data_IF_687997070534
#
_entry.id   IF_687997070534
#
_cell.length_a   1.000
_cell.length_b   1.000
_cell.length_c   1.000
_cell.angle_alpha   90.00
_cell.angle_beta   90.00
_cell.angle_gamma   90.00
#
_symmetry.space_group_name_H-M   'P 1'
#
loop_
_entity.id
_entity.type
_entity.pdbx_description
1 polymer ?
#
# COMPACT_ATOMS: atom_id res chain seq x y z
N UNK A 1 27.56 13.20 12.78
CA UNK A 1 26.39 12.32 12.06
C UNK A 1 26.80 11.36 11.68
N UNK A 2 26.26 10.09 12.10
CA UNK A 2 26.48 8.74 12.36
C UNK A 2 25.73 7.73 11.25
N UNK A 3 26.36 6.83 10.55
CA UNK A 3 25.51 5.80 9.78
C UNK A 3 24.60 4.91 10.52
N UNK A 4 23.90 5.77 11.32
CA UNK A 4 22.70 5.53 12.05
C UNK A 4 21.32 6.36 11.88
N UNK A 5 21.41 7.21 11.28
CA UNK A 5 20.73 8.25 10.68
C UNK A 5 19.23 7.92 9.95
N UNK A 6 18.14 7.68 9.77
CA UNK A 6 16.87 7.91 8.90
C UNK A 6 16.66 8.54 8.31
N UNK A 7 16.33 8.50 7.07
CA UNK A 7 16.37 10.20 6.33
C UNK A 7 14.53 9.91 5.37
N UNK A 8 13.91 10.61 5.63
CA UNK A 8 12.49 10.14 4.91
C UNK A 8 12.46 11.21 3.77
N UNK A 9 11.80 10.13 2.52
CA UNK A 9 12.24 10.43 1.36
C UNK A 9 10.50 10.05 0.54
N UNK A 10 10.13 10.94 -0.13
CA UNK A 10 9.43 10.96 -1.08
C UNK A 10 9.75 10.41 -2.75
N UNK A 11 9.37 9.39 -2.70
CA UNK A 11 9.37 8.63 -3.90
C UNK A 11 8.63 8.73 -5.18
N UNK A 12 9.03 9.73 -5.86
CA UNK A 12 8.38 10.13 -7.27
C UNK A 12 8.39 9.09 -8.01
N UNK A 13 8.91 7.84 -8.55
CA UNK A 13 8.90 7.13 -9.73
C UNK A 13 9.68 6.06 -9.63
N UNK A 14 10.02 4.73 -9.95
CA UNK A 14 10.49 3.41 -10.57
C UNK A 14 11.34 3.57 -11.62
N UNK A 15 12.21 3.14 -11.75
CA UNK A 15 12.65 3.18 -13.39
C UNK A 15 12.68 1.57 -12.98
N UNK A 16 12.97 1.01 -14.83
CA UNK A 16 13.17 -0.33 -15.41
C UNK A 16 14.50 -1.02 -15.08
N UNK A 17 15.36 0.07 -14.47
CA UNK A 17 16.73 -0.77 -14.31
C UNK A 17 17.02 -0.86 -12.85
N UNK A 18 15.44 -0.78 -12.02
CA UNK A 18 15.91 -0.58 -10.43
C UNK A 18 15.60 0.19 -9.60
N UNK A 19 16.24 0.98 -10.15
CA UNK A 19 16.46 2.96 -9.32
C UNK A 19 15.15 3.32 -9.04
N UNK A 20 15.00 3.91 -8.03
CA UNK A 20 14.26 4.79 -7.35
C UNK A 20 14.57 6.47 -7.23
N UNK A 21 13.83 7.16 -8.26
CA UNK A 21 13.52 8.55 -7.96
C UNK A 21 13.38 9.24 -6.72
N UNK A 22 14.43 9.60 -6.00
CA UNK A 22 12.97 10.36 -4.66
C UNK A 22 13.84 11.70 -4.28
N UNK A 23 13.17 12.67 -3.24
CA UNK A 23 13.68 13.69 -3.09
C UNK A 23 13.12 13.75 -1.24
N UNK A 24 14.42 14.02 -0.82
CA UNK A 24 14.41 14.13 0.21
C UNK A 24 13.14 14.86 1.10
N UNK A 25 12.78 14.28 2.71
CA UNK A 25 11.29 15.15 2.99
C UNK A 25 12.12 15.45 4.15
N UNK A 26 11.70 17.04 4.88
CA UNK A 26 12.24 16.92 6.57
C UNK A 26 10.87 17.41 7.13
N UNK A 27 11.10 17.94 8.67
CA UNK A 27 9.96 17.77 9.15
C UNK A 27 10.33 19.62 9.73
N UNK A 28 11.69 20.17 9.36
CA UNK A 28 11.52 21.02 9.91
C UNK A 28 11.60 22.27 8.71
N UNK A 29 10.44 22.71 8.41
CA UNK A 29 9.69 23.38 7.62
C UNK A 29 10.63 24.63 7.34
N UNK A 30 11.05 25.41 8.50
CA UNK A 30 11.68 27.18 8.54
C UNK A 30 13.19 26.86 7.79
N UNK A 31 13.63 25.60 7.50
CA UNK A 31 15.04 25.50 6.80
C UNK A 31 14.73 25.53 5.29
N UNK A 32 12.92 25.45 4.59
CA UNK A 32 12.63 25.49 3.02
C UNK A 32 13.28 26.33 2.30
N UNK A 33 13.55 26.67 1.71
CA UNK A 33 14.16 27.71 0.47
C UNK A 33 12.84 27.58 -0.90
N UNK A 34 13.73 28.12 -1.90
CA UNK A 34 12.26 28.63 -2.82
C UNK A 34 12.74 27.16 -3.70
N UNK A 35 13.34 26.43 -3.88
CA UNK A 35 13.63 25.08 -3.87
C UNK A 35 13.08 23.71 -3.30
N UNK A 36 12.29 24.32 -2.30
CA UNK A 36 11.69 22.74 -1.44
C UNK A 36 9.82 23.79 -1.48
N UNK A 37 9.43 22.74 -1.96
CA UNK A 37 8.00 22.54 -1.57
C UNK A 37 7.22 22.15 -0.25
N UNK A 38 6.51 23.01 0.34
CA UNK A 38 5.81 22.97 1.85
C UNK A 38 4.60 22.33 1.45
N UNK A 39 4.63 20.92 2.43
CA UNK A 39 3.57 20.51 2.37
C UNK A 39 2.87 20.17 3.51
N UNK A 40 1.39 20.88 3.65
CA UNK A 40 0.47 21.43 4.95
C UNK A 40 0.33 19.50 5.46
N UNK A 41 0.31 20.08 6.91
CA UNK A 41 0.02 18.72 7.92
C UNK A 41 -1.34 18.24 7.69
N UNK A 42 -2.31 18.63 6.82
CA UNK A 42 -3.56 18.27 6.62
C UNK A 42 -3.12 17.20 5.52
N UNK A 43 -2.20 17.81 4.33
CA UNK A 43 -1.78 16.50 3.40
C UNK A 43 -1.25 15.62 4.18
N UNK A 44 -0.60 15.62 4.88
CA UNK A 44 0.89 15.17 4.96
C UNK A 44 0.51 14.23 5.75
N UNK A 45 0.47 12.82 5.60
CA UNK A 45 0.64 11.31 6.13
C UNK A 45 1.08 11.43 7.66
N UNK A 46 1.96 12.05 8.01
CA UNK A 46 2.23 12.23 9.79
C UNK A 46 1.76 13.24 9.78
N UNK A 47 0.52 13.79 10.00
CA UNK A 47 0.04 14.87 10.64
C UNK A 47 0.50 16.38 10.99
N UNK A 48 1.40 16.32 10.48
CA UNK A 48 2.37 17.50 10.50
C UNK A 48 3.09 17.85 9.43
N UNK A 49 3.60 19.89 9.27
CA UNK A 49 3.85 19.97 7.91
C UNK A 49 5.31 19.37 7.42
N UNK A 50 5.49 19.44 6.28
CA UNK A 50 6.80 18.75 5.70
C UNK A 50 7.06 19.73 4.55
N UNK A 51 9.03 19.66 4.25
CA UNK A 51 8.99 20.35 3.26
C UNK A 51 10.00 19.26 2.19
N UNK A 52 9.83 19.13 1.34
CA UNK A 52 10.18 18.42 0.15
C UNK A 52 11.40 18.77 -0.36
N UNK A 53 12.63 18.57 -0.45
CA UNK A 53 13.53 19.83 -0.98
C UNK A 53 13.95 19.50 -2.34
N UNK A 54 13.58 19.83 -3.26
CA UNK A 54 13.25 19.16 -4.68
C UNK A 54 14.95 19.32 -5.53
N UNK A 55 15.79 20.07 -5.37
CA UNK A 55 17.14 20.55 -5.26
C UNK A 55 18.30 19.01 -4.96
N UNK A 56 17.90 18.06 -3.93
CA UNK A 56 18.44 17.39 -3.61
C UNK A 56 18.20 15.88 -4.54
N UNK A 57 17.16 15.94 -5.38
CA UNK A 57 16.70 14.83 -5.97
C UNK A 57 18.10 13.49 -6.13
N UNK A 58 17.69 12.60 -6.12
CA UNK A 58 18.57 11.53 -6.44
C UNK A 58 18.22 10.03 -6.56
N UNK A 59 18.61 9.20 -7.43
CA UNK A 59 18.53 7.61 -7.25
C UNK A 59 18.84 6.65 -6.34
N UNK A 60 18.17 6.16 -5.80
CA UNK A 60 18.52 5.23 -4.82
C UNK A 60 18.01 4.26 -4.81
N UNK A 61 18.64 2.74 -4.35
CA UNK A 61 19.09 1.40 -4.46
C UNK A 61 17.42 1.22 -4.24
N UNK A 62 16.39 0.49 -4.35
CA UNK A 62 15.36 -0.22 -3.31
C UNK A 62 15.11 -0.85 -2.34
N UNK A 63 16.90 -1.33 -2.08
CA UNK A 63 17.44 -2.07 -0.58
C UNK A 63 17.94 -0.67 0.40
N UNK A 64 18.01 0.72 -0.41
CA UNK A 64 18.14 1.80 1.02
C UNK A 64 16.63 1.92 1.57
N UNK A 65 15.94 1.42 1.39
CA UNK A 65 14.45 1.99 1.37
C UNK A 65 14.04 1.23 3.25
N UNK A 66 13.86 1.25 4.32
CA UNK A 66 13.45 1.06 5.66
C UNK A 66 11.84 0.44 5.36
N UNK A 67 11.28 1.66 5.56
CA UNK A 67 9.59 1.38 5.46
C UNK A 67 8.97 2.77 4.48
N UNK A 68 7.53 2.43 4.08
CA UNK A 68 6.49 3.53 3.20
C UNK A 68 5.74 3.79 4.40
N UNK A 69 5.67 5.32 5.15
CA UNK A 69 4.87 5.99 5.71
C UNK A 69 3.49 6.18 5.53
N UNK A 70 3.39 6.62 4.17
CA UNK A 70 1.95 7.17 3.63
C UNK A 70 1.70 7.59 1.91
N UNK A 71 0.67 8.11 1.95
CA UNK A 71 1.08 8.27 0.19
C UNK A 71 1.13 10.22 0.55
N UNK A 72 1.56 10.55 -0.10
CA UNK A 72 1.50 12.06 -0.49
C UNK A 72 1.38 12.49 -2.32
N UNK A 73 0.38 13.28 -2.26
CA UNK A 73 -0.05 13.67 -3.45
C UNK A 73 0.64 14.79 -3.66
N UNK A 74 1.52 15.14 -3.91
CA UNK A 74 2.75 16.49 -4.29
C UNK A 74 3.52 16.49 -5.77
N UNK A 75 3.12 15.40 -6.57
CA UNK A 75 3.45 15.77 -8.09
C UNK A 75 3.45 16.60 -8.89
N UNK A 76 2.68 17.13 -9.02
CA UNK A 76 2.62 18.25 -9.78
C UNK A 76 2.93 19.57 -8.70
N UNK A 77 3.08 19.63 -7.76
CA UNK A 77 3.68 20.57 -7.01
C UNK A 77 5.29 20.40 -7.39
N UNK A 78 5.96 19.33 -6.89
CA UNK A 78 7.77 19.16 -7.37
C UNK A 78 7.77 19.45 -8.78
N UNK A 79 6.33 19.06 -9.65
CA UNK A 79 7.46 19.32 -11.37
C UNK A 79 6.72 21.12 -11.77
N UNK A 80 6.29 21.53 -11.06
CA UNK A 80 6.04 23.09 -11.11
C UNK A 80 7.50 24.25 -10.85
N UNK A 81 7.64 23.38 -9.42
CA UNK A 81 9.27 23.91 -8.70
C UNK A 81 10.28 23.76 -9.72
N UNK A 82 10.28 22.47 -10.01
CA UNK A 82 11.20 21.67 -10.74
C UNK A 82 11.54 22.37 -12.45
N UNK A 83 10.15 22.98 -13.02
CA UNK A 83 9.87 23.31 -14.19
C UNK A 83 10.52 25.17 -14.24
N UNK A 84 10.05 25.62 -13.12
CA UNK A 84 10.03 27.15 -12.50
C UNK A 84 11.48 27.43 -12.05
N UNK A 85 11.92 26.49 -11.40
CA UNK A 85 13.81 26.94 -11.31
C UNK A 85 14.77 26.30 -13.00
N UNK A 86 13.99 25.41 -13.98
CA UNK A 86 14.45 25.33 -15.13
C UNK A 86 14.65 26.80 -15.85
N UNK A 87 13.46 27.61 -15.75
CA UNK A 87 12.89 28.47 -16.55
C UNK A 87 13.34 29.81 -15.54
N UNK A 88 13.72 30.01 -14.17
CA UNK A 88 14.66 31.04 -13.87
C UNK A 88 13.74 31.97 -13.17
N UNK A 89 12.26 31.31 -13.20
CA UNK A 89 11.15 31.70 -12.61
C UNK A 89 10.86 31.41 -11.16
N UNK A 90 9.62 32.12 -10.10
CA UNK A 90 9.46 31.68 -9.09
C UNK A 90 8.00 30.59 -9.22
N UNK A 91 7.88 29.61 -8.61
CA UNK A 91 6.89 28.28 -8.58
C UNK A 91 5.58 29.31 -8.53
N UNK A 92 4.28 29.12 -8.37
CA UNK A 92 3.29 28.82 -8.02
C UNK A 92 2.72 28.73 -6.55
N UNK A 93 3.45 27.14 -6.44
CA UNK A 93 3.61 26.51 -5.44
C UNK A 93 4.25 26.91 -4.05
N UNK A 94 3.62 26.54 -3.15
CA UNK A 94 4.01 27.02 -1.85
C UNK A 94 5.22 26.75 -1.57
N UNK A 95 6.88 27.93 -1.25
CA UNK A 95 7.77 27.31 -1.63
C UNK A 95 8.40 28.33 -0.22
N UNK A 96 9.60 27.66 0.48
CA UNK A 96 10.42 28.44 1.27
C UNK A 96 10.99 30.11 0.68
N UNK A 97 11.39 30.64 1.18
CA UNK A 97 11.98 32.23 0.91
C UNK A 97 13.24 32.04 0.02
N UNK A 98 13.87 32.61 -0.70
CA UNK A 98 14.81 32.55 -1.56
C UNK A 98 15.84 32.87 -0.43
N UNK A 99 17.14 32.12 -0.62
CA UNK A 99 18.46 32.17 -0.29
C UNK A 99 18.98 33.92 -0.60
N UNK A 100 19.29 34.45 0.00
CA UNK A 100 20.04 35.92 -0.45
C UNK A 100 21.52 36.17 0.29
N UNK A 101 21.79 35.08 1.01
CA UNK A 101 23.41 35.55 1.43
C UNK A 101 23.84 33.62 1.16
N UNK A 102 25.33 34.25 0.74
CA UNK A 102 25.97 32.85 0.81
C UNK A 102 25.84 32.10 2.27
N UNK A 103 25.97 32.98 3.18
CA UNK A 103 26.65 32.54 4.76
C UNK A 103 25.12 32.01 5.27
N UNK A 104 23.73 31.76 4.28
CA UNK A 104 22.50 30.96 5.16
C UNK A 104 22.67 29.87 5.26
N UNK A 105 22.39 29.55 6.77
CA UNK A 105 22.37 28.16 7.48
C UNK A 105 21.96 27.22 6.48
N UNK A 106 20.32 27.52 5.77
CA UNK A 106 20.16 26.27 5.15
C UNK A 106 20.90 25.94 3.58
N UNK A 107 21.82 26.59 3.48
CA UNK A 107 23.41 26.12 3.02
C UNK A 107 24.07 24.92 3.23
N UNK A 108 24.53 25.04 4.40
CA UNK A 108 25.04 23.85 4.69
C UNK A 108 23.93 22.71 5.55
N UNK A 109 22.71 22.74 5.80
CA UNK A 109 21.81 21.96 5.87
C UNK A 109 21.60 21.42 4.87
N UNK A 110 21.25 22.11 3.63
CA UNK A 110 20.86 21.41 2.40
C UNK A 110 22.18 20.38 1.95
N UNK A 111 23.79 20.87 2.52
CA UNK A 111 25.15 19.92 2.19
C UNK A 111 24.96 18.72 3.03
N UNK A 112 24.47 18.90 3.80
CA UNK A 112 24.77 17.62 5.50
C UNK A 112 23.32 16.99 4.50
N UNK A 113 21.85 17.45 3.81
CA UNK A 113 21.29 16.25 3.59
C UNK A 113 21.83 15.69 2.27
N UNK A 114 22.79 16.59 1.12
CA UNK A 114 23.26 16.04 0.66
C UNK A 114 24.14 14.97 0.72
N UNK A 115 24.58 14.83 1.64
CA UNK A 115 26.16 13.97 2.29
C UNK A 115 25.34 12.70 2.43
N UNK A 116 24.42 12.81 3.20
CA UNK A 116 23.37 11.93 3.85
C UNK A 116 22.62 10.76 2.90
N UNK A 117 21.91 11.74 1.41
CA UNK A 117 21.33 10.72 0.64
C UNK A 117 22.75 10.39 -0.10
N UNK A 118 23.68 10.25 -0.42
CA UNK A 118 25.36 10.17 -1.40
C UNK A 118 26.17 9.20 -0.37
N UNK A 119 25.65 9.21 0.70
CA UNK A 119 25.50 7.78 1.49
C UNK A 119 24.86 6.22 0.58
N UNK A 120 23.32 6.72 0.30
CA UNK A 120 22.31 5.69 0.20
C UNK A 120 22.66 5.33 -0.72
N UNK A 121 23.46 5.96 -2.05
CA UNK A 121 23.55 5.81 -3.28
C UNK A 121 23.71 4.36 -3.61
N UNK A 122 23.30 3.71 -4.33
CA UNK A 122 24.00 2.67 -5.32
C UNK A 122 24.93 1.92 -5.50
N UNK A 123 26.25 3.04 -5.50
CA UNK A 123 27.87 2.55 -5.33
C UNK A 123 28.11 2.39 -3.75
N UNK A 124 27.28 2.92 -2.73
CA UNK A 124 27.65 2.48 -1.46
C UNK A 124 27.72 0.79 -1.64
N UNK A 125 26.15 0.04 -2.09
CA UNK A 125 25.72 -1.37 -1.84
C UNK A 125 26.39 -2.50 -2.53
N UNK A 126 26.86 -1.96 -4.01
CA UNK A 126 27.49 -2.72 -4.81
C UNK A 126 28.26 -3.50 -3.97
N UNK A 127 29.69 -2.17 -3.92
CA UNK A 127 30.41 -2.72 -2.84
C UNK A 127 30.65 -3.95 -1.69
N UNK A 128 29.66 -4.05 -0.94
CA UNK A 128 28.77 -4.57 0.40
C UNK A 128 28.60 -6.07 -0.56
N UNK A 129 27.93 -6.35 -1.38
CA UNK A 129 27.62 -7.86 -1.73
C UNK A 129 28.65 -8.68 -2.53
N UNK A 130 29.77 -8.14 -2.87
CA UNK A 130 31.22 -9.30 -3.27
C UNK A 130 31.84 -10.21 -2.12
N UNK A 131 31.25 -9.91 -0.99
CA UNK A 131 31.54 -11.03 0.30
C UNK A 131 30.62 -11.76 0.81
N UNK A 132 29.48 -12.14 -0.02
CA UNK A 132 28.89 -13.11 0.97
C UNK A 132 29.25 -14.48 -0.19
N UNK A 133 29.99 -14.99 0.01
CA UNK A 133 30.04 -16.44 -0.57
C UNK A 133 28.68 -17.49 -0.99
N UNK A 134 29.40 -17.58 -2.32
CA UNK A 134 28.17 -18.57 -2.93
C UNK A 134 27.91 -20.09 -1.57
N UNK A 135 26.92 -19.97 -1.06
CA UNK A 135 26.58 -21.13 -0.02
C UNK A 135 26.23 -21.89 -1.06
N UNK A 136 26.79 -23.37 -1.09
CA UNK A 136 26.78 -24.70 -2.28
C UNK A 136 24.82 -25.06 -1.39
N UNK A 137 23.97 -24.85 -2.32
CA UNK A 137 23.28 -25.82 -2.60
C UNK A 137 23.78 -27.41 -2.18
N UNK A 138 23.51 -28.07 -1.50
CA UNK A 138 23.39 -29.10 -1.04
C UNK A 138 22.25 -29.98 -0.21
N UNK A 139 21.70 -30.58 -0.55
CA UNK A 139 21.27 -31.75 0.15
C UNK A 139 20.31 -32.12 1.49
N UNK A 140 20.73 -31.07 2.12
CA UNK A 140 20.23 -31.41 3.29
C UNK A 140 18.40 -30.85 4.32
N UNK A 141 17.49 -31.38 3.03
CA UNK A 141 16.02 -31.11 2.71
C UNK A 141 15.68 -31.67 3.83
N UNK A 142 16.27 -33.34 4.14
CA UNK A 142 15.74 -34.16 4.79
C UNK A 142 15.80 -34.39 6.51
N UNK A 143 15.41 -33.56 7.13
CA UNK A 143 14.90 -33.27 8.65
C UNK A 143 13.70 -32.43 9.01
N UNK A 144 13.11 -32.21 8.31
CA UNK A 144 11.60 -31.05 8.64
C UNK A 144 10.63 -32.37 9.27
N UNK A 145 10.10 -32.54 10.36
CA UNK A 145 9.33 -33.58 11.16
C UNK A 145 8.43 -33.67 9.19
N UNK A 146 8.11 -34.64 8.88
CA UNK A 146 6.91 -35.25 7.88
C UNK A 146 5.87 -34.48 8.18
N UNK A 147 5.44 -33.21 7.74
CA UNK A 147 4.91 -32.30 8.10
C UNK A 147 3.42 -32.83 7.44
N UNK A 148 2.41 -32.69 7.84
CA UNK A 148 1.33 -32.88 7.67
C UNK A 148 0.23 -31.50 6.93
N UNK A 149 1.06 -31.51 5.29
CA UNK A 149 0.83 -30.35 4.75
C UNK A 149 -0.70 -30.61 3.96
N UNK A 150 -1.19 -31.80 4.11
CA UNK A 150 -2.70 -31.61 4.08
C UNK A 150 -3.79 -31.31 4.95
N UNK A 151 -3.08 -31.51 5.91
CA UNK A 151 -3.58 -31.07 7.15
C UNK A 151 -3.97 -29.76 7.51
N UNK A 152 -2.51 -28.94 7.07
CA UNK A 152 -2.71 -27.58 7.29
C UNK A 152 -3.43 -26.94 6.54
N UNK A 153 -3.28 -27.32 5.17
CA UNK A 153 -4.28 -26.99 3.74
C UNK A 153 -5.16 -27.05 4.46
N UNK A 154 -6.36 -27.60 4.68
CA UNK A 154 -7.77 -28.21 5.35
C UNK A 154 -7.52 -27.49 6.37
N UNK A 155 -7.20 -27.46 7.51
CA UNK A 155 -7.46 -26.46 8.49
C UNK A 155 -7.36 -24.90 8.12
N UNK A 156 -6.94 -24.41 7.14
CA UNK A 156 -6.52 -23.21 7.39
C UNK A 156 -7.87 -23.26 5.66
N UNK A 157 -8.04 -23.62 5.12
CA UNK A 157 -9.01 -23.57 4.68
C UNK A 157 -10.37 -23.63 4.78
N UNK A 158 -10.92 -24.78 6.44
CA UNK A 158 -11.79 -24.63 7.02
C UNK A 158 -12.07 -23.12 7.70
N UNK A 159 -10.74 -22.69 8.53
CA UNK A 159 -11.12 -21.81 9.51
C UNK A 159 -10.91 -20.38 8.54
N UNK A 160 -10.49 -20.38 7.55
CA UNK A 160 -9.90 -19.00 6.58
C UNK A 160 -10.41 -19.08 5.32
N UNK A 161 -11.59 -18.48 5.27
CA UNK A 161 -12.87 -19.12 4.01
C UNK A 161 -11.72 -17.82 2.89
N UNK A 162 -11.50 -18.33 1.54
CA UNK A 162 -11.18 -17.44 1.09
C UNK A 162 -9.52 -17.00 1.53
N UNK A 163 -9.01 -17.22 1.90
CA UNK A 163 -7.21 -17.85 2.25
C UNK A 163 -6.55 -18.45 1.14
N UNK A 164 -5.57 -18.19 0.35
CA UNK A 164 -5.23 -19.13 -0.41
C UNK A 164 -3.63 -19.55 -0.07
N UNK A 165 -3.19 -20.48 0.89
CA UNK A 165 -2.11 -21.09 1.34
C UNK A 165 -1.23 -21.56 -0.33
N UNK A 166 -0.01 -20.81 -0.15
CA UNK A 166 0.92 -20.95 -1.46
C UNK A 166 2.04 -21.94 -0.88
N UNK A 167 2.66 -23.11 -0.92
CA UNK A 167 4.00 -23.27 -0.88
C UNK A 167 4.93 -22.42 -1.04
N UNK A 168 5.85 -22.11 -0.16
CA UNK A 168 7.18 -21.97 -0.59
C UNK A 168 8.57 -22.02 -0.10
N UNK A 169 9.48 -22.56 -1.21
CA UNK A 169 10.66 -22.84 -1.27
C UNK A 169 11.50 -21.93 -1.20
N UNK A 170 11.80 -21.02 -0.45
CA UNK A 170 12.79 -20.23 -0.51
C UNK A 170 14.59 -20.17 0.51
N UNK A 171 14.53 -21.46 0.31
CA UNK A 171 15.65 -22.44 1.28
C UNK A 171 15.96 -22.04 2.53
N UNK A 172 16.29 -21.93 3.13
CA UNK A 172 16.81 -22.19 4.96
C UNK A 172 17.21 -20.56 5.13
N UNK A 173 17.35 -19.95 6.17
CA UNK A 173 17.05 -19.61 6.76
C UNK A 173 18.20 -19.51 8.39
N UNK A 174 19.55 -18.86 8.41
CA UNK A 174 20.46 -19.37 9.85
C UNK A 174 20.03 -18.72 11.02
N UNK A 175 19.50 -19.21 11.59
CA UNK A 175 19.62 -18.64 13.20
C UNK A 175 20.57 -18.10 14.40
N UNK A 176 21.69 -19.08 13.47
CA UNK A 176 22.98 -19.09 14.26
C UNK A 176 22.70 -20.27 15.51
N UNK A 177 23.68 -20.88 15.68
CA UNK A 177 24.04 -21.40 16.85
C UNK A 177 23.34 -23.30 16.53
N UNK A 178 22.90 -23.22 15.06
CA UNK A 178 22.42 -24.75 14.50
C UNK A 178 20.91 -24.58 14.24
N UNK A 179 20.57 -23.58 14.72
CA UNK A 179 19.20 -23.29 14.79
C UNK A 179 19.16 -22.85 13.16
N UNK A 180 17.81 -23.08 12.20
CA UNK A 180 17.31 -22.87 11.37
C UNK A 180 15.72 -22.31 11.06
N UNK A 181 15.60 -21.13 10.53
CA UNK A 181 13.65 -20.95 9.67
C UNK A 181 13.61 -21.65 8.63
N UNK A 182 13.09 -22.68 8.48
CA UNK A 182 12.10 -23.00 6.91
C UNK A 182 11.13 -22.48 6.78
N UNK A 183 11.44 -21.91 5.72
CA UNK A 183 9.89 -20.99 4.80
C UNK A 183 8.94 -22.35 4.68
N UNK A 184 7.45 -22.48 4.45
CA UNK A 184 6.48 -23.34 4.88
C UNK A 184 5.21 -23.54 3.75
N UNK A 185 4.50 -22.06 4.28
CA UNK A 185 3.62 -21.54 3.17
C UNK A 185 3.64 -20.08 3.31
N UNK A 186 3.16 -19.25 2.52
CA UNK A 186 2.48 -17.99 2.53
C UNK A 186 0.64 -17.99 2.13
N UNK A 187 0.31 -17.25 3.17
CA UNK A 187 -1.32 -17.65 3.60
C UNK A 187 -1.65 -15.96 3.15
N UNK A 188 -2.43 -16.17 1.39
CA UNK A 188 -2.68 -14.81 1.42
C UNK A 188 -4.57 -14.28 1.89
N UNK A 189 -4.73 -13.76 2.55
CA UNK A 189 -5.78 -12.90 2.57
C UNK A 189 -5.97 -11.48 2.33
N UNK A 190 -6.95 -11.45 1.38
CA UNK A 190 -7.67 -10.03 0.54
C UNK A 190 -6.20 -9.62 0.38
N UNK A 191 -5.73 -7.97 1.34
CA UNK A 191 -4.39 -7.37 0.86
C UNK A 191 -3.60 -7.44 1.46
N UNK A 192 -3.71 -8.62 2.51
CA UNK A 192 -2.45 -9.21 3.46
C UNK A 192 -1.90 -10.38 2.89
N UNK A 193 -0.80 -10.59 3.45
CA UNK A 193 0.23 -11.77 3.19
C UNK A 193 0.73 -12.08 4.28
N UNK A 194 1.05 -13.12 4.70
CA UNK A 194 1.65 -13.90 6.42
C UNK A 194 2.35 -15.26 5.24
N UNK A 195 3.87 -14.62 5.66
CA UNK A 195 4.84 -15.74 5.70
C UNK A 195 5.14 -16.78 6.86
N UNK A 196 5.08 -17.90 6.53
CA UNK A 196 4.81 -19.21 8.00
C UNK A 196 6.39 -19.72 7.68
N UNK A 197 7.20 -19.42 8.61
CA UNK A 197 8.43 -20.39 8.73
C UNK A 197 8.08 -21.02 9.70
N UNK A 198 8.85 -22.17 9.45
CA UNK A 198 8.93 -23.18 10.63
C UNK A 198 10.47 -23.11 11.39
N UNK A 199 10.37 -23.32 12.89
CA UNK A 199 11.60 -23.70 13.59
C UNK A 199 11.65 -24.62 14.28
N UNK A 200 12.99 -25.18 14.58
CA UNK A 200 12.77 -26.56 15.78
C UNK A 200 12.42 -26.72 17.21
N UNK A 201 12.48 -25.18 17.87
CA UNK A 201 12.14 -24.55 19.01
C UNK A 201 12.03 -23.40 18.50
N UNK A 202 10.76 -23.20 19.31
CA UNK A 202 10.43 -21.65 19.22
C UNK A 202 11.14 -20.92 20.56
N UNK A 203 10.66 -21.75 21.77
CA UNK A 203 11.61 -21.12 23.09
C UNK A 203 12.97 -20.40 23.29
N UNK A 204 13.66 -21.69 22.16
CA UNK A 204 15.01 -21.31 21.85
C UNK A 204 15.17 -20.00 21.11
N UNK A 205 14.33 -19.90 20.05
CA UNK A 205 14.52 -19.07 19.02
C UNK A 205 13.58 -17.39 19.58
N UNK A 206 13.03 -17.58 20.46
CA UNK A 206 12.18 -16.66 21.27
C UNK A 206 13.15 -16.05 22.41
N UNK A 207 14.46 -16.55 23.01
CA UNK A 207 15.39 -15.88 23.51
C UNK A 207 16.69 -15.29 23.05
N UNK A 208 16.49 -15.62 21.58
CA UNK A 208 17.00 -14.75 21.01
C UNK A 208 16.57 -14.13 19.73
N UNK A 209 15.19 -13.34 20.23
CA UNK A 209 14.57 -12.02 19.38
C UNK A 209 15.37 -11.65 18.26
N UNK A 210 16.41 -10.69 18.28
CA UNK A 210 17.13 -10.24 17.63
C UNK A 210 17.69 -10.72 16.34
N UNK A 211 18.42 -12.32 16.80
CA UNK A 211 18.94 -13.11 15.40
C UNK A 211 17.23 -13.23 14.85
N UNK A 212 16.81 -14.10 15.61
CA UNK A 212 14.90 -14.69 14.82
C UNK A 212 14.68 -13.26 13.91
N UNK A 213 14.62 -12.01 14.33
CA UNK A 213 14.09 -10.37 13.81
C UNK A 213 15.22 -11.00 12.41
N UNK A 214 15.91 -10.67 12.67
CA UNK A 214 17.11 -10.80 11.34
C UNK A 214 17.19 -11.66 10.35
N UNK A 215 16.82 -12.79 11.10
CA UNK A 215 16.52 -14.06 10.20
C UNK A 215 15.06 -13.96 9.52
N UNK A 216 14.28 -13.48 10.12
CA UNK A 216 12.84 -13.06 9.56
C UNK A 216 12.68 -12.10 8.33
N UNK A 217 13.75 -11.00 8.60
CA UNK A 217 13.72 -10.03 7.62
C UNK A 217 14.26 -10.39 6.28
N UNK A 218 15.26 -11.58 6.65
CA UNK A 218 15.77 -12.15 5.24
C UNK A 218 14.44 -13.04 4.55
N UNK A 219 13.92 -13.68 5.12
CA UNK A 219 13.15 -13.85 4.61
C UNK A 219 11.47 -13.43 4.01
N UNK A 220 11.27 -12.45 4.41
CA UNK A 220 10.06 -11.05 3.95
C UNK A 220 11.12 -10.48 2.88
N UNK A 221 12.41 -10.55 2.65
CA UNK A 221 13.34 -9.79 1.63
C UNK A 221 13.19 -10.64 0.73
N UNK A 222 13.02 -12.49 0.70
CA UNK A 222 12.58 -13.44 -0.89
C UNK A 222 11.65 -13.26 -1.03
N UNK A 223 10.36 -12.54 -0.33
CA UNK A 223 9.12 -12.43 -0.32
C UNK A 223 8.67 -11.06 -0.17
N UNK A 224 8.66 -10.27 -0.93
CA UNK A 224 8.50 -9.12 -0.72
C UNK A 224 7.32 -8.55 -0.61
N UNK A 225 6.07 -9.41 -0.99
CA UNK A 225 4.51 -9.21 -1.17
C UNK A 225 3.90 -9.80 0.30
N UNK A 226 4.94 -9.83 1.36
CA UNK A 226 4.50 -10.69 2.31
C UNK A 226 4.43 -9.19 3.53
N UNK A 227 3.51 -8.99 4.17
CA UNK A 227 3.23 -8.19 5.23
C UNK A 227 3.40 -8.38 6.66
N UNK A 228 3.59 -9.88 6.98
CA UNK A 228 4.57 -10.58 8.08
C UNK A 228 4.80 -11.41 8.12
N UNK A 229 5.34 -12.07 9.35
CA UNK A 229 6.29 -13.19 9.20
C UNK A 229 5.65 -14.25 10.58
N UNK A 230 4.99 -15.26 10.51
CA UNK A 230 4.58 -16.05 11.62
C UNK A 230 5.72 -17.07 11.56
N UNK A 231 6.12 -17.06 12.49
CA UNK A 231 7.25 -18.31 13.17
C UNK A 231 6.84 -19.27 13.99
N UNK A 232 6.62 -20.69 13.23
CA UNK A 232 6.14 -21.44 14.50
C UNK A 232 6.69 -23.04 14.75
N UNK A 233 6.62 -23.36 16.15
CA UNK A 233 6.98 -24.87 16.12
C UNK A 233 6.10 -25.55 15.96
N UNK A 234 6.58 -26.67 15.28
CA UNK A 234 5.35 -28.08 14.51
C UNK A 234 5.33 -28.94 15.81
N UNK A 235 4.58 -28.43 16.80
CA UNK A 235 4.09 -29.01 17.79
C UNK A 235 2.68 -28.90 17.81
N UNK A 236 1.77 -30.09 18.72
CA UNK A 236 0.02 -30.79 18.18
C UNK A 236 -0.41 -28.95 18.80
N UNK A 237 0.00 -28.02 19.40
CA UNK A 237 -1.01 -26.63 19.37
C UNK A 237 -0.19 -25.22 18.09
N UNK A 238 0.54 -26.15 17.92
CA UNK A 238 1.64 -25.00 16.64
C UNK A 238 1.44 -23.58 17.51
N UNK A 239 2.35 -23.61 18.46
CA UNK A 239 2.51 -22.60 19.05
C UNK A 239 3.33 -21.35 18.00
N UNK A 240 3.07 -20.06 18.04
CA UNK A 240 3.88 -19.62 17.21
C UNK A 240 4.07 -17.86 17.92
N UNK A 241 4.87 -17.38 17.15
CA UNK A 241 5.20 -15.78 17.38
C UNK A 241 4.97 -15.19 15.48
N UNK A 242 4.55 -13.83 16.09
CA UNK A 242 3.86 -13.13 15.05
C UNK A 242 4.43 -11.72 14.74
N UNK A 243 5.65 -11.72 13.58
CA UNK A 243 6.13 -10.18 13.57
C UNK A 243 5.54 -9.95 11.88
N UNK A 244 4.55 -8.43 12.60
CA UNK A 244 4.46 -7.63 11.45
C UNK A 244 6.40 -7.27 10.72
N UNK A 245 5.88 -6.72 9.12
CA UNK A 245 7.02 -6.23 8.60
C UNK A 245 7.79 -5.47 9.54
N UNK A 246 7.19 -4.04 10.17
CA UNK A 246 7.31 -3.10 10.98
C UNK A 246 8.14 -3.49 12.05
N UNK A 247 7.67 -4.76 13.18
CA UNK A 247 8.20 -5.47 14.04
C UNK A 247 9.25 -6.01 14.20
N UNK A 248 9.81 -6.25 12.94
CA UNK A 248 10.50 -7.11 12.72
C UNK A 248 12.41 -6.47 12.63
N UNK A 249 11.79 -5.45 13.18
CA UNK A 249 13.43 -3.81 13.38
C UNK A 249 13.18 -3.12 14.89
N UNK A 250 13.97 -2.74 14.96
CA UNK A 250 14.56 -2.10 15.78
C UNK A 250 13.92 -0.59 15.82
N UNK A 251 12.85 -0.34 16.52
CA UNK A 251 12.63 1.17 16.64
C UNK A 251 12.79 2.23 17.67
N UNK A 252 12.88 3.78 17.84
CA UNK A 252 12.84 4.49 18.84
C UNK A 252 11.21 4.66 19.66
N UNK A 253 11.24 4.06 20.47
CA UNK A 253 10.16 4.52 21.35
C UNK A 253 9.74 5.54 21.82
N UNK A 254 8.18 6.23 21.48
CA UNK A 254 8.01 6.89 21.93
C UNK A 254 6.91 7.10 23.15
N UNK A 255 7.41 8.32 23.93
CA UNK A 255 8.24 9.68 23.71
C UNK A 255 9.31 9.61 24.52
N UNK A 256 9.95 8.45 24.66
CA UNK A 256 11.06 7.65 25.30
C UNK A 256 12.42 7.87 24.95
N UNK A 257 12.56 7.83 23.40
CA UNK A 257 13.61 8.18 22.81
C UNK A 257 13.99 7.03 22.84
N UNK A 258 14.08 5.96 23.32
CA UNK A 258 14.77 4.88 23.26
C UNK A 258 14.61 3.94 22.53
N UNK A 259 16.28 3.17 22.23
CA UNK A 259 15.89 2.33 21.13
C UNK A 259 14.95 0.80 21.30
N UNK A 260 13.57 0.68 21.08
CA UNK A 260 13.29 -0.75 21.20
C UNK A 260 13.74 -1.56 20.63
N UNK A 261 13.69 -3.33 20.79
CA UNK A 261 14.38 -4.08 19.91
C UNK A 261 13.01 -4.46 19.30
N UNK A 262 13.23 -5.34 18.33
CA UNK A 262 12.53 -6.03 17.54
C UNK A 262 11.42 -7.08 18.49
N UNK A 263 10.07 -6.68 18.26
CA UNK A 263 8.98 -6.84 19.59
C UNK A 263 7.83 -7.89 18.58
N UNK A 264 7.31 -9.25 19.01
CA UNK A 264 6.35 -9.73 18.24
C UNK A 264 5.30 -9.21 18.60
N UNK A 265 4.05 -8.72 17.62
CA UNK A 265 2.73 -9.07 17.73
C UNK A 265 2.03 -8.97 18.58
N UNK A 266 1.88 -10.72 18.19
CA UNK A 266 1.35 -11.60 18.59
C UNK A 266 2.23 -13.09 19.51
N UNK A 267 2.05 -13.46 20.45
CA UNK A 267 2.73 -14.12 21.03
C UNK A 267 1.87 -15.47 21.67
N UNK A 268 2.23 -17.00 21.80
CA UNK A 268 1.99 -17.73 22.24
C UNK A 268 0.46 -18.35 22.24
N UNK A 269 -0.01 -17.76 21.06
CA UNK A 269 -1.05 -18.68 20.45
C UNK A 269 -1.11 -19.52 19.45
N UNK A 270 -1.42 -20.87 18.96
CA UNK A 270 -1.45 -21.37 18.07
C UNK A 270 -2.02 -20.73 16.75
N UNK A 271 -0.93 -21.35 15.63
CA UNK A 271 -1.10 -20.82 14.32
C UNK A 271 -1.83 -20.24 13.65
N UNK A 272 -3.35 -20.93 13.68
CA UNK A 272 -4.29 -20.70 12.89
C UNK A 272 -5.37 -19.53 13.93
N UNK A 273 -5.19 -19.48 15.37
CA UNK A 273 -5.87 -18.54 15.94
C UNK A 273 -4.78 -17.23 15.90
N UNK A 274 -3.57 -17.46 15.77
CA UNK A 274 -2.64 -16.00 14.99
C UNK A 274 -2.66 -15.57 13.69
N UNK A 275 -2.74 -16.31 12.91
CA UNK A 275 -2.95 -16.21 11.67
C UNK A 275 -4.26 -15.29 11.65
N UNK A 276 -5.69 -15.94 12.07
CA UNK A 276 -6.99 -15.85 12.22
C UNK A 276 -6.84 -13.83 12.88
N UNK A 277 -6.22 -13.95 13.93
CA UNK A 277 -6.07 -12.36 14.99
C UNK A 277 -5.65 -11.63 14.02
N UNK A 278 -4.51 -12.05 13.44
CA UNK A 278 -3.62 -10.90 12.93
C UNK A 278 -4.53 -10.65 11.36
N UNK A 279 -5.08 -11.52 10.83
CA UNK A 279 -5.86 -11.40 9.63
C UNK A 279 -7.40 -10.75 9.78
N UNK A 280 -7.77 -10.46 10.71
CA UNK A 280 -8.99 -9.57 11.22
C UNK A 280 -8.87 -8.58 11.69
N UNK A 281 -7.03 -8.46 12.28
CA UNK A 281 -7.19 -7.10 12.67
C UNK A 281 -6.45 -6.33 11.74
N UNK A 282 -5.85 -6.98 10.90
CA UNK A 282 -5.04 -5.97 9.56
C UNK A 282 -5.98 -5.84 8.47
N UNK A 283 -7.05 -6.02 8.30
CA UNK A 283 -8.17 -5.82 7.38
C UNK A 283 -8.58 -4.52 8.07
N UNK A 284 -7.93 -3.39 7.44
CA UNK A 284 -8.72 -1.66 7.44
C UNK A 284 -10.33 -2.24 7.60
N UNK A 285 -11.09 -1.89 8.86
CA UNK A 285 -12.56 -1.61 9.09
C UNK A 285 -13.06 -0.27 8.09
N UNK A 286 -13.90 -1.16 7.03
CA UNK A 286 -14.28 -0.79 6.01
C UNK A 286 -14.88 0.82 6.32
N UNK A 287 -15.03 1.32 7.66
CA UNK A 287 -15.27 2.86 7.83
C UNK A 287 -14.18 3.30 7.91
N UNK A 288 -13.05 3.12 7.59
CA UNK A 288 -11.50 4.12 8.05
C UNK A 288 -10.96 3.75 6.53
N UNK A 289 -11.69 2.57 5.41
CA UNK A 289 -11.14 2.78 4.36
C UNK A 289 -12.15 3.91 3.35
N UNK A 290 -13.36 3.85 3.86
CA UNK A 290 -14.17 4.98 3.16
C UNK A 290 -13.55 6.21 4.29
N UNK A 291 -12.28 6.88 3.99
CA UNK A 291 -12.49 8.47 4.32
C UNK A 291 -13.17 8.92 2.96
N UNK A 292 -14.17 8.82 2.55
CA UNK A 292 -15.14 9.52 1.94
C UNK A 292 -14.23 10.62 1.25
N UNK A 293 -14.01 10.76 -0.17
CA UNK A 293 -12.95 11.81 -0.50
C UNK A 293 -13.34 13.42 -0.02
N UNK A 294 -12.45 13.98 0.54
CA UNK A 294 -13.06 14.92 1.22
C UNK A 294 -13.75 16.10 0.02
N UNK A 295 -14.98 16.13 -0.28
CA UNK A 295 -15.54 16.67 -1.24
C UNK A 295 -15.43 16.03 -2.11
N UNK A 296 -16.31 15.10 -2.19
CA UNK A 296 -17.36 14.82 -3.78
C UNK A 296 -17.35 15.89 -4.84
N UNK A 297 -16.82 16.82 -4.65
CA UNK A 297 -17.68 18.00 -5.67
C UNK A 297 -18.59 18.02 -6.20
N UNK A 298 -19.52 18.66 -6.00
CA UNK A 298 -21.14 18.14 -5.75
C UNK A 298 -21.27 17.44 -7.23
N UNK A 299 -21.24 15.70 -6.82
CA UNK A 299 -21.49 14.95 -8.25
C UNK A 299 -22.92 15.45 -8.71
N UNK A 300 -22.53 15.81 -10.02
CA UNK A 300 -24.31 15.90 -10.90
C UNK A 300 -24.77 14.32 -11.26
N UNK A 301 -25.27 14.27 -10.22
CA UNK A 301 -25.93 12.78 -10.38
C UNK A 301 -26.96 12.58 -11.04
N UNK A 302 -27.86 14.14 -11.83
CA UNK A 302 -28.57 14.25 -12.77
C UNK A 302 -27.71 13.90 -14.42
N UNK A 303 -26.63 14.57 -14.59
CA UNK A 303 -25.67 14.71 -15.47
C UNK A 303 -25.48 12.81 -15.44
N UNK A 304 -24.85 12.72 -14.23
CA UNK A 304 -24.13 11.25 -14.83
C UNK A 304 -25.33 10.16 -15.02
N UNK A 305 -26.81 10.40 -14.15
CA UNK A 305 -28.14 9.82 -14.66
C UNK A 305 -28.29 10.08 -15.97
N UNK A 306 -28.25 10.99 -16.66
CA UNK A 306 -28.71 11.39 -18.35
C UNK A 306 -27.83 10.55 -19.03
N UNK A 307 -26.46 10.73 -18.92
CA UNK A 307 -24.83 10.17 -19.73
C UNK A 307 -25.71 8.80 -19.61
N UNK A 308 -25.72 8.24 -18.84
CA UNK A 308 -26.16 6.32 -18.77
C UNK A 308 -27.44 6.07 -18.98
N UNK A 309 -28.74 7.11 -18.92
CA UNK A 309 -29.53 6.70 -19.29
C UNK A 309 -29.42 6.32 -21.10
N UNK A 310 -29.15 7.50 -21.78
CA UNK A 310 -28.67 8.06 -23.13
C UNK A 310 -28.09 6.64 -23.38
N UNK A 311 -26.95 6.11 -23.23
CA UNK A 311 -26.08 4.98 -23.29
C UNK A 311 -26.58 4.01 -23.10
N UNK A 312 -27.50 3.38 -22.24
CA UNK A 312 -28.35 2.74 -22.04
C UNK A 312 -29.45 1.99 -22.70
N UNK A 313 -29.89 3.74 -23.35
CA UNK A 313 -31.21 3.42 -24.47
C UNK A 313 -30.92 3.25 -25.86
N UNK A 314 -29.24 3.78 -25.72
CA UNK A 314 -28.91 3.84 -27.44
C UNK A 314 -28.43 2.19 -27.55
N UNK A 315 -28.07 1.60 -26.69
CA UNK A 315 -27.53 0.15 -26.28
C UNK A 315 -28.95 -0.71 -26.57
N UNK A 316 -29.81 -0.41 -26.16
CA UNK A 316 -31.53 -0.98 -26.14
C UNK A 316 -31.79 -1.00 -27.77
N UNK A 317 -31.54 -0.13 -28.44
CA UNK A 317 -32.01 0.36 -29.30
C UNK A 317 -31.10 -0.28 -30.84
N UNK A 318 -29.83 -0.14 -30.22
CA UNK A 318 -28.80 -0.94 -31.56
C UNK A 318 -28.58 -2.94 -31.63
N UNK A 319 -28.94 -3.25 -30.15
CA UNK A 319 -29.43 -4.50 -29.84
C UNK A 319 -30.96 -4.88 -31.08
N UNK A 320 -31.82 -3.67 -30.22
CA UNK A 320 -33.29 -4.08 -31.00
C UNK A 320 -33.02 -4.23 -32.60
N UNK A 321 -32.51 -3.26 -33.17
CA UNK A 321 -31.91 -3.13 -34.90
C UNK A 321 -31.68 -4.69 -35.09
N UNK A 322 -30.97 -5.40 -34.51
CA UNK A 322 -30.64 -6.21 -34.73
C UNK A 322 -30.97 -7.59 -33.83
N UNK A 323 -32.13 -7.18 -33.78
CA UNK A 323 -33.20 -8.76 -33.63
C UNK A 323 -33.74 -9.27 -34.70
N UNK A 324 -34.22 -10.34 -34.58
CA UNK A 324 -34.58 -11.21 -35.83
C UNK A 324 -36.22 -11.57 -36.03
N UNK A 325 -36.57 -10.87 -34.71
CA UNK A 325 -38.11 -11.04 -35.00
C UNK A 325 -38.87 -9.79 -34.72
N UNK A 326 -39.48 -9.39 -36.22
CA UNK A 326 -40.44 -8.13 -36.11
C UNK A 326 -41.14 -6.85 -34.76
N UNK A 327 -41.29 -8.04 -34.40
CA UNK A 327 -42.59 -7.59 -33.15
C UNK A 327 -41.28 -7.19 -31.61
N UNK A 328 -40.52 -7.65 -31.70
CA UNK A 328 -38.96 -7.47 -30.73
C UNK A 328 -38.29 -6.36 -31.25
N UNK A 329 -38.17 -6.39 -32.71
CA UNK A 329 -37.24 -5.15 -33.22
C UNK A 329 -37.91 -3.95 -33.60
N UNK A 330 -39.56 -3.89 -33.80
CA UNK A 330 -40.49 -2.90 -33.51
C UNK A 330 -40.77 -2.46 -31.93
N UNK A 331 -40.62 -3.38 -31.17
CA UNK A 331 -40.74 -2.97 -29.56
C UNK A 331 -39.69 -2.39 -28.86
N UNK A 332 -38.77 -2.74 -29.58
CA UNK A 332 -36.93 -2.33 -28.67
C UNK A 332 -36.48 -0.72 -29.51
N UNK A 333 -37.30 -0.57 -30.74
CA UNK A 333 -36.57 0.38 -31.44
C UNK A 333 -38.01 1.55 -31.72
N UNK A 334 -38.93 1.12 -31.15
CA UNK A 334 -40.02 2.17 -30.65
C UNK A 334 -40.32 2.84 -29.26
N UNK A 335 -38.65 2.97 -28.97
CA UNK A 335 -39.03 3.53 -27.19
C UNK A 335 -39.40 5.00 -27.35
N UNK A 336 -39.91 5.38 -26.26
CA UNK A 336 -40.35 7.09 -26.34
C UNK A 336 -38.79 7.88 -26.75
N UNK A 337 -39.31 8.85 -27.29
CA UNK A 337 -38.40 9.77 -27.55
C UNK A 337 -37.81 10.33 -26.58
N UNK A 338 -38.84 10.51 -25.53
CA UNK A 338 -37.81 11.26 -23.98
C UNK A 338 -37.80 9.88 -23.02
N UNK A 339 -37.39 9.17 -23.21
CA UNK A 339 -37.50 7.82 -22.39
C UNK A 339 -36.15 8.44 -21.52
N UNK A 340 -34.94 8.42 -22.23
CA UNK A 340 -33.80 8.86 -21.08
C UNK A 340 -33.94 9.98 -20.43
N UNK A 341 -34.46 11.19 -20.41
CA UNK A 341 -34.72 11.93 -19.33
C UNK A 341 -36.11 11.58 -18.43
N UNK A 342 -37.03 10.81 -18.53
CA UNK A 342 -38.08 10.24 -17.95
C UNK A 342 -36.79 9.12 -16.84
N UNK A 343 -35.78 8.16 -17.67
CA UNK A 343 -35.25 7.59 -16.68
C UNK A 343 -34.36 8.79 -15.78
N UNK A 344 -33.60 9.74 -16.33
CA UNK A 344 -32.56 10.28 -15.95
C UNK A 344 -33.51 11.36 -14.39
N UNK A 345 -35.27 11.52 -14.80
CA UNK A 345 -35.70 12.34 -13.70
C UNK A 345 -36.18 11.18 -12.73
N UNK A 346 -36.29 10.28 -12.88
CA UNK A 346 -36.89 9.02 -11.93
C UNK A 346 -35.36 9.05 -10.94
N UNK A 347 -34.24 8.39 -11.76
CA UNK A 347 -32.98 8.56 -10.94
C UNK A 347 -32.63 9.51 -9.78
N UNK A 348 -32.53 11.11 -9.99
CA UNK A 348 -32.79 12.21 -9.66
C UNK A 348 -33.52 12.17 -8.66
N UNK A 349 -34.68 11.74 -8.52
CA UNK A 349 -35.41 11.55 -7.85
C UNK A 349 -35.58 10.61 -6.31
N UNK A 350 -35.20 9.39 -6.71
CA UNK A 350 -35.11 8.56 -5.49
C UNK A 350 -33.78 8.66 -4.76
N UNK A 351 -32.35 9.28 -5.89
CA UNK A 351 -31.40 9.80 -5.03
C UNK A 351 -31.32 11.87 -4.33
N UNK A 352 -32.50 12.32 -4.63
CA UNK A 352 -33.10 13.38 -3.85
C UNK A 352 -33.79 12.91 -3.07
N UNK A 353 -34.03 12.61 -2.15
CA UNK A 353 -35.10 11.79 -1.25
C UNK A 353 -36.49 11.99 -0.91
N UNK A 354 -36.83 11.67 -2.61
CA UNK A 354 -37.80 10.67 -3.12
C UNK A 354 -38.34 9.32 -2.78
N UNK A 355 -39.63 9.24 -2.37
CA UNK A 355 -39.45 7.13 -1.73
C UNK A 355 -39.62 6.52 -3.64
N UNK A 356 -39.26 6.07 -3.53
CA UNK A 356 -39.24 4.87 -4.87
C UNK A 356 -40.15 4.74 -5.67
N UNK A 357 -41.17 4.35 -4.64
CA UNK A 357 -42.86 4.35 -4.93
C UNK A 357 -43.48 5.48 -5.70
N UNK A 358 -43.21 6.66 -5.24
CA UNK A 358 -43.59 7.99 -5.77
C UNK A 358 -42.65 8.80 -7.13
N UNK A 359 -41.08 8.22 -7.07
CA UNK A 359 -40.96 8.16 -8.04
C UNK A 359 -41.79 7.60 -9.61
N UNK A 360 -41.28 5.77 -8.82
CA UNK A 360 -42.38 5.46 -9.89
C UNK A 360 -43.44 5.54 -10.65
N UNK A 361 -44.28 6.14 -9.28
CA UNK A 361 -45.91 6.50 -9.99
C UNK A 361 -45.67 7.87 -10.90
N UNK A 362 -44.64 8.63 -10.76
CA UNK A 362 -44.76 10.09 -11.34
C UNK A 362 -43.96 9.48 -12.80
N UNK A 363 -43.13 8.52 -13.28
CA UNK A 363 -42.54 8.16 -14.32
C UNK A 363 -43.85 7.00 -15.04
N UNK A 364 -44.50 6.42 -14.14
CA UNK A 364 -45.35 5.54 -14.98
C UNK A 364 -46.74 6.19 -15.43
N UNK A 365 -46.90 7.58 -14.99
CA UNK A 365 -48.39 8.67 -15.41
C UNK A 365 -47.57 9.14 -16.41
N UNK A 366 -46.14 9.62 -16.31
CA UNK A 366 -45.51 10.47 -17.97
C UNK A 366 -45.55 9.45 -18.59
N UNK A 367 -45.01 8.11 -18.58
CA UNK A 367 -44.95 7.62 -19.65
C UNK A 367 -46.05 6.72 -20.58
N UNK A 368 -47.45 7.35 -19.41
CA UNK A 368 -48.92 6.79 -19.80
C UNK A 368 -49.89 8.11 -20.66
N UNK A 369 -49.58 9.47 -20.48
CA UNK A 369 -49.97 10.35 -21.20
C UNK A 369 -49.83 10.50 -22.37
N UNK A 370 -48.63 10.00 -22.42
CA UNK A 370 -48.27 10.44 -24.03
C UNK A 370 -48.41 9.18 -25.14
N UNK A 371 -49.39 8.35 -24.63
CA UNK A 371 -49.62 6.85 -25.44
C UNK A 371 -51.61 7.62 -25.55
N UNK A 372 -51.92 8.17 -24.95
CA UNK A 372 -53.13 9.12 -25.37
C UNK A 372 -53.58 10.16 -26.53
N UNK A 373 -52.31 10.96 -26.73
CA UNK A 373 -52.37 11.83 -27.56
C UNK A 373 -51.73 11.37 -29.19
#
# INVERSE_FOLDING_TARGET
>A
MGRDEALLVWVRKNFHDGAVDVIPVVLDVELADEQTVLVPASESPLRTDLAATTALRAHLHPEAFIDRIGMMDIASDVEDVLAAQRAGQQSSVSVGPKIQSEDDERLEYRQALRDLIAELTPSAWTATTDSAASHSRSDDLAKVPEFDHLRFEREVSERLPSSNPIRVDDGNFDLGAGMVLTPFYKVAYLDTAVLIVVVESLSAAHDRLTDLASACRRAVRSSPDVDAVCVTEPTDDWESLLFSRASLRGALELPSGLRAGPVPVLVGLGLLDTLWKHLEGSVSAWEATDDAPAGLGSIDIASIAARHAHDSIGKVETQGRRALQEAKKKSWTNLHPELSDQVTRFVAAVTGSTSPSEALSTFERETRCDQDS
#
